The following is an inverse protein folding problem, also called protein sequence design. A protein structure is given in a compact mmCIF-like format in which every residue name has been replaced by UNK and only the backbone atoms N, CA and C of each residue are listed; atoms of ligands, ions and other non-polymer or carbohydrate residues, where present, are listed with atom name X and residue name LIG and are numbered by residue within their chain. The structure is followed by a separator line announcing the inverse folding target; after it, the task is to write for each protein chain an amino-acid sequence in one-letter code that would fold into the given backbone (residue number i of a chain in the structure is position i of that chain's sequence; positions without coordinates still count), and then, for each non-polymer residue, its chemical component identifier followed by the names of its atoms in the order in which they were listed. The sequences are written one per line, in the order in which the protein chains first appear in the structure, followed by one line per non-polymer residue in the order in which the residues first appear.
data_IF_389791610137
#
_entry.id   IF_389791610137
#
_cell.length_a   1.000
_cell.length_b   1.000
_cell.length_c   1.000
_cell.angle_alpha   90.00
_cell.angle_beta   90.00
_cell.angle_gamma   90.00
#
_symmetry.space_group_name_H-M   'P 1'
#
loop_
_entity.id
_entity.type
_entity.pdbx_description
1 polymer ?
#
# COMPACT_ATOMS: atom_id res chain seq x y z
N UNK A 1 -2.39 -25.31 2.99
CA UNK A 1 -3.81 -24.68 2.49
C UNK A 1 -2.98 -23.20 1.81
N UNK A 2 -4.00 -23.18 0.74
CA UNK A 2 -3.66 -21.68 -0.42
C UNK A 2 -4.03 -20.45 0.39
N UNK A 3 -3.57 -19.70 0.22
CA UNK A 3 -3.55 -18.39 0.81
C UNK A 3 -4.29 -17.71 -0.95
N UNK A 4 -5.27 -17.98 -0.79
CA UNK A 4 -6.30 -17.22 -1.66
C UNK A 4 -6.20 -15.48 -1.29
N UNK A 5 -5.95 -14.45 -1.86
CA UNK A 5 -6.05 -12.84 -2.04
C UNK A 5 -7.38 -12.84 -2.80
N UNK A 6 -7.96 -11.93 -1.77
CA UNK A 6 -9.19 -10.79 -2.88
C UNK A 6 -9.17 -10.17 -3.49
N UNK A 7 -9.77 -10.11 -4.87
CA UNK A 7 -9.10 -9.59 -6.70
C UNK A 7 -8.73 -8.18 -6.45
N UNK A 8 -8.93 -7.64 -5.37
CA UNK A 8 -8.09 -6.35 -5.15
C UNK A 8 -6.93 -6.50 -4.63
N UNK A 9 -6.81 -7.40 -3.54
CA UNK A 9 -5.27 -7.73 -3.17
C UNK A 9 -3.92 -7.89 -3.90
N UNK A 10 -5.20 -8.77 -4.65
CA UNK A 10 -4.02 -9.71 -5.70
C UNK A 10 -3.64 -8.88 -6.68
N UNK A 11 -4.50 -7.48 -7.16
CA UNK A 11 -3.71 -6.66 -8.02
C UNK A 11 -3.22 -5.76 -7.34
N UNK A 12 -3.03 -5.36 -6.27
CA UNK A 12 -1.89 -5.04 -5.28
C UNK A 12 -0.54 -5.61 -5.69
N UNK A 13 -0.70 -7.10 -5.00
CA UNK A 13 0.30 -8.48 -5.16
C UNK A 13 1.15 -8.17 -6.50
N UNK A 14 0.73 -8.06 -7.95
CA UNK A 14 1.15 -7.73 -8.96
C UNK A 14 1.86 -6.84 -9.03
N UNK A 15 1.27 -5.78 -8.52
CA UNK A 15 2.13 -4.83 -8.64
C UNK A 15 3.57 -4.14 -8.02
N UNK A 16 3.57 -5.00 -6.81
CA UNK A 16 4.97 -5.05 -6.37
C UNK A 16 5.83 -5.63 -7.01
N UNK A 17 7.17 -5.27 -7.01
CA UNK A 17 8.67 -6.09 -8.14
C UNK A 17 8.57 -6.87 -7.31
N UNK A 18 9.93 -7.68 -7.92
CA UNK A 18 10.63 -9.20 -7.58
C UNK A 18 11.62 -7.97 -6.45
N UNK A 19 12.13 -8.87 -5.11
CA UNK A 19 13.12 -8.95 -4.08
C UNK A 19 12.83 -7.15 -3.37
N UNK A 20 11.64 -6.27 -3.17
CA UNK A 20 11.03 -5.64 -2.94
C UNK A 20 10.97 -5.67 -1.62
N UNK A 21 11.69 -4.37 -1.04
CA UNK A 21 11.32 -4.49 0.59
C UNK A 21 9.93 -3.52 0.67
N UNK A 22 9.43 -4.51 1.01
CA UNK A 22 7.97 -4.14 1.14
C UNK A 22 7.25 -3.96 2.43
N UNK A 23 7.00 -2.25 2.55
CA UNK A 23 6.32 -2.09 4.34
C UNK A 23 4.34 -2.36 3.86
N UNK A 24 3.86 -2.84 4.72
CA UNK A 24 2.36 -2.99 4.09
C UNK A 24 1.46 -2.21 5.09
N UNK A 25 1.09 -1.48 5.02
CA UNK A 25 0.31 -0.04 5.94
C UNK A 25 -0.83 -0.14 6.16
N UNK A 26 -1.44 -0.47 7.26
CA UNK A 26 -3.27 -1.04 7.75
C UNK A 26 -2.97 -2.09 7.17
N UNK A 27 -2.24 -3.32 7.42
CA UNK A 27 -2.33 -4.47 6.95
C UNK A 27 -2.97 -5.49 7.59
N UNK A 28 -3.61 -5.30 8.46
CA UNK A 28 -5.21 -6.08 9.08
C UNK A 28 -4.33 -7.71 9.57
N UNK A 29 -4.80 -8.70 8.43
CA UNK A 29 -4.28 -9.97 8.71
C UNK A 29 -3.32 -10.29 7.92
N UNK A 30 -2.26 -9.37 7.32
CA UNK A 30 -1.24 -9.16 6.47
C UNK A 30 -1.23 -10.32 5.52
N UNK A 31 -2.13 -10.35 4.68
CA UNK A 31 -2.71 -11.39 3.84
C UNK A 31 -1.79 -11.02 2.31
N UNK A 32 -1.26 -9.56 1.68
CA UNK A 32 -0.81 -9.71 1.27
C UNK A 32 0.61 -9.67 0.84
N UNK A 33 1.19 -9.46 2.23
CA UNK A 33 2.94 -9.82 2.77
C UNK A 33 3.01 -11.35 2.92
N UNK A 34 2.39 -11.96 3.69
CA UNK A 34 1.99 -13.21 3.57
C UNK A 34 1.92 -14.41 1.89
N UNK A 35 1.17 -13.58 1.16
CA UNK A 35 1.32 -14.60 -0.12
C UNK A 35 2.35 -14.15 -0.91
N UNK A 36 2.61 -12.42 -0.87
CA UNK A 36 4.18 -12.47 -1.56
C UNK A 36 5.41 -13.52 -0.85
N UNK A 37 5.70 -13.80 0.39
CA UNK A 37 6.44 -14.17 0.75
C UNK A 37 6.19 -15.98 0.41
N UNK A 38 5.40 -16.04 0.46
CA UNK A 38 4.88 -17.58 0.06
C UNK A 38 5.37 -17.69 -1.48
N UNK A 39 4.78 -16.53 -2.17
CA UNK A 39 5.20 -17.01 -4.13
C UNK A 39 6.84 -16.75 -3.98
N UNK A 40 7.76 -16.40 -3.04
CA UNK A 40 9.19 -16.17 -3.22
C UNK A 40 9.32 -14.55 -3.73
N UNK A 41 8.51 -13.65 -4.18
CA UNK A 41 8.20 -12.79 -5.11
C UNK A 41 9.59 -11.36 -3.74
N UNK A 42 9.13 -11.51 -2.44
CA UNK A 42 9.87 -10.81 -1.80
C UNK A 42 10.23 -11.60 -0.43
N UNK A 43 11.33 -11.46 0.41
CA UNK A 43 12.22 -12.19 0.99
C UNK A 43 11.83 -11.91 2.10
N UNK A 44 11.21 -10.64 2.50
CA UNK A 44 11.03 -9.65 3.97
C UNK A 44 9.99 -8.94 3.82
N UNK A 45 9.44 -8.74 4.91
CA UNK A 45 8.10 -7.61 4.68
C UNK A 45 7.83 -6.91 6.21
N UNK A 46 7.58 -5.89 6.10
CA UNK A 46 7.06 -4.43 7.21
C UNK A 46 5.46 -4.87 7.11
N UNK A 47 4.82 -5.29 8.41
CA UNK A 47 3.48 -5.28 8.47
C UNK A 47 3.20 -4.47 9.71
N UNK A 48 2.49 -3.17 9.34
CA UNK A 48 2.34 -2.14 10.23
C UNK A 48 0.64 -1.58 10.46
N UNK A 49 0.34 -1.56 11.59
CA UNK A 49 -1.20 -1.32 11.69
C UNK A 49 -1.06 -0.14 13.08
N UNK A 50 -1.85 0.86 12.88
CA UNK A 50 -2.52 1.71 14.53
C UNK A 50 -2.94 0.74 15.57
N UNK A 51 -3.39 -0.62 15.67
CA UNK A 51 -4.27 -1.16 16.23
C UNK A 51 -3.76 -2.49 16.56
N UNK A 52 -3.60 -2.62 17.95
CA UNK A 52 -2.95 -4.48 18.12
C UNK A 52 -3.91 -5.54 17.71
N UNK A 53 -5.13 -5.18 17.47
CA UNK A 53 -6.15 -6.46 17.57
C UNK A 53 -5.87 -6.87 16.10
N UNK A 54 -5.61 -5.83 14.82
CA UNK A 54 -5.37 -6.08 13.62
C UNK A 54 -3.29 -6.71 13.55
N UNK A 55 -2.59 -6.39 13.89
CA UNK A 55 -1.24 -7.08 14.01
C UNK A 55 -1.35 -8.61 15.16
N UNK A 56 -2.30 -8.64 16.03
CA UNK A 56 -2.37 -9.96 16.38
C UNK A 56 -2.19 -11.02 15.32
N UNK A 57 -3.87 -10.69 14.61
CA UNK A 57 -4.80 -11.57 13.40
C UNK A 57 -3.71 -11.91 12.33
N UNK A 58 -2.51 -10.69 11.64
CA UNK A 58 -1.42 -10.80 11.10
C UNK A 58 -0.42 -11.82 11.90
N UNK A 59 -0.22 -11.52 12.96
CA UNK A 59 0.92 -12.78 13.51
C UNK A 59 0.33 -14.13 13.29
N UNK A 60 -0.79 -14.19 13.67
CA UNK A 60 -1.56 -15.51 13.67
C UNK A 60 -1.50 -16.24 12.42
N UNK A 61 -1.36 -15.22 11.07
CA UNK A 61 -1.94 -15.50 9.53
C UNK A 61 -0.76 -15.40 9.42
N UNK A 62 0.69 -15.44 9.69
CA UNK A 62 1.90 -14.88 9.24
C UNK A 62 2.41 -16.50 9.88
N UNK A 63 1.82 -17.07 11.09
CA UNK A 63 2.45 -18.46 11.96
C UNK A 63 2.02 -19.40 11.40
N UNK A 64 0.25 -19.51 10.71
CA UNK A 64 -0.27 -20.49 9.78
C UNK A 64 0.16 -20.80 8.65
N UNK A 65 1.02 -19.76 8.00
CA UNK A 65 2.14 -20.08 6.94
C UNK A 65 3.26 -20.54 7.07
N UNK A 66 3.90 -20.73 8.22
CA UNK A 66 5.44 -20.85 8.47
C UNK A 66 6.28 -19.55 7.98
N UNK A 67 5.87 -18.12 7.99
CA UNK A 67 6.71 -17.02 6.99
C UNK A 67 6.98 -15.95 8.35
N UNK A 68 6.25 -16.32 10.08
CA UNK A 68 6.49 -15.05 10.63
C UNK A 68 7.53 -14.59 11.20
N UNK A 69 9.00 -15.54 10.83
CA UNK A 69 10.03 -14.96 10.94
C UNK A 69 10.67 -13.81 9.96
N UNK A 70 9.70 -13.67 8.86
CA UNK A 70 9.88 -12.71 7.90
C UNK A 70 9.49 -11.56 7.61
N UNK A 71 8.42 -11.74 8.97
CA UNK A 71 8.01 -10.02 8.81
C UNK A 71 7.76 -9.42 10.15
N UNK A 72 8.80 -8.35 9.79
CA UNK A 72 8.60 -7.19 11.09
C UNK A 72 6.77 -6.37 11.52
N UNK A 73 6.52 -6.86 12.46
CA UNK A 73 5.25 -6.52 12.82
C UNK A 73 5.23 -5.32 13.67
N UNK A 74 4.44 -4.24 13.37
CA UNK A 74 4.95 -2.38 14.04
C UNK A 74 3.67 -2.14 14.53
N UNK A 75 3.46 -1.44 15.48
CA UNK A 75 2.28 -0.71 16.33
C UNK A 75 2.38 0.29 15.85
N UNK A 76 2.00 1.29 15.22
CA UNK A 76 2.57 2.77 14.90
C UNK A 76 1.65 2.95 13.87
N UNK A 77 1.28 4.26 14.16
CA UNK A 77 0.53 5.03 13.09
C UNK A 77 1.26 5.34 12.01
N UNK A 78 0.86 4.96 10.64
CA UNK A 78 0.86 5.13 9.21
C UNK A 78 3.06 4.50 9.42
N UNK A 79 3.05 5.08 9.09
CA UNK A 79 4.86 4.84 8.85
C UNK A 79 5.62 5.70 9.98
N UNK A 80 5.22 5.92 10.73
CA UNK A 80 6.05 6.40 11.26
C UNK A 80 6.79 5.46 12.57
N UNK A 81 6.54 3.96 12.09
CA UNK A 81 7.24 2.87 12.72
C UNK A 81 8.13 2.39 11.75
N UNK A 82 8.41 2.97 10.43
CA UNK A 82 9.17 2.79 9.33
C UNK A 82 10.25 3.22 8.77
N UNK A 83 11.43 2.93 8.62
CA UNK A 83 12.84 3.59 8.17
C UNK A 83 12.64 4.12 6.88
N UNK A 84 13.28 5.34 6.51
CA UNK A 84 13.23 4.69 4.78
C UNK A 84 14.48 3.84 4.14
N UNK A 85 15.02 3.41 4.90
CA UNK A 85 16.18 2.56 4.26
C UNK A 85 15.87 1.18 4.52
N UNK A 86 14.26 0.69 5.08
CA UNK A 86 13.87 -0.42 5.14
C UNK A 86 13.04 -0.57 4.27
N UNK A 87 12.06 0.09 3.51
CA UNK A 87 11.35 0.19 2.53
C UNK A 87 11.08 0.77 1.39
N UNK A 88 11.69 0.15 0.58
CA UNK A 88 11.86 0.69 -1.03
C UNK A 88 10.32 0.69 -1.41
N UNK A 89 9.36 -0.07 -1.15
CA UNK A 89 7.94 -0.06 -1.61
C UNK A 89 6.77 0.04 -0.89
N UNK A 90 6.07 0.99 -0.64
CA UNK A 90 4.80 1.28 0.34
C UNK A 90 3.86 0.79 -0.30
N UNK A 91 2.91 -0.56 0.22
CA UNK A 91 1.35 -0.60 0.27
C UNK A 91 0.60 0.14 1.03
N UNK A 92 -0.12 1.04 0.78
CA UNK A 92 -1.18 1.81 1.56
C UNK A 92 -2.89 1.39 1.06
N UNK A 93 -3.45 -0.27 1.33
CA UNK A 93 -4.70 -0.36 0.72
C UNK A 93 -5.98 -0.29 1.73
N UNK A 94 -7.44 0.16 0.78
CA UNK A 94 -8.53 0.27 1.95
C UNK A 94 -8.32 1.35 2.60
N UNK A 95 -7.73 2.67 2.48
CA UNK A 95 -7.86 3.65 3.29
C UNK A 95 -8.31 4.66 2.56
N UNK A 96 -9.41 5.75 3.35
CA UNK A 96 -9.84 6.80 2.66
C UNK A 96 -8.62 7.82 2.56
N UNK A 97 -8.70 8.24 0.94
CA UNK A 97 -7.57 9.35 0.25
C UNK A 97 -7.40 10.56 1.64
N UNK A 98 -7.70 10.87 2.74
CA UNK A 98 -7.32 11.51 3.33
C UNK A 98 -6.29 10.83 4.20
N UNK A 99 -7.05 9.98 4.58
CA UNK A 99 -5.85 8.69 5.65
C UNK A 99 -4.55 8.64 4.51
N UNK A 100 -4.51 8.10 3.49
CA UNK A 100 -3.81 7.71 2.93
C UNK A 100 -2.68 9.33 2.78
N UNK A 101 -2.97 10.47 2.36
CA UNK A 101 -2.48 11.68 2.24
C UNK A 101 -1.92 12.38 3.67
N UNK A 102 -2.58 12.00 4.77
CA UNK A 102 -1.95 12.02 6.16
C UNK A 102 -0.87 11.54 6.39
N UNK A 103 -0.82 9.90 6.37
CA UNK A 103 0.31 8.90 6.21
C UNK A 103 1.57 9.98 5.44
N UNK A 104 1.21 10.12 4.07
CA UNK A 104 2.45 10.36 3.52
C UNK A 104 3.28 11.67 3.87
N UNK A 105 2.25 12.62 4.39
CA UNK A 105 2.38 14.09 5.19
C UNK A 105 3.56 13.77 5.98
N UNK A 106 3.42 12.46 7.24
CA UNK A 106 4.28 12.48 8.05
C UNK A 106 5.54 11.73 7.88
N UNK A 107 5.50 10.82 6.46
CA UNK A 107 6.49 10.26 5.81
C UNK A 107 7.01 10.61 4.73
N UNK A 108 7.66 12.50 4.22
CA UNK A 108 8.20 12.93 3.53
C UNK A 108 9.12 12.29 2.70
N UNK A 109 9.60 10.98 3.37
CA UNK A 109 11.35 10.32 2.57
C UNK A 109 10.35 9.69 1.31
N UNK A 110 9.67 9.29 1.80
CA UNK A 110 8.39 8.38 0.64
C UNK A 110 8.60 8.85 -0.81
N UNK A 111 9.07 10.38 -0.82
CA UNK A 111 9.04 10.62 -2.20
C UNK A 111 10.37 10.84 -2.64
N UNK A 112 11.29 10.11 -2.43
CA UNK A 112 12.57 9.61 -2.61
C UNK A 112 12.85 8.51 -2.92
N UNK A 113 12.38 8.00 -3.79
CA UNK A 113 12.65 7.03 -4.92
C UNK A 113 11.84 5.52 -4.10
N UNK A 114 10.94 6.16 -3.40
CA UNK A 114 10.04 4.99 -2.65
C UNK A 114 8.76 4.62 -4.04
N UNK A 115 8.50 3.51 -4.35
CA UNK A 115 7.24 2.80 -4.99
C UNK A 115 6.16 3.25 -3.95
N UNK A 116 4.80 3.29 -4.31
CA UNK A 116 3.73 3.68 -3.36
C UNK A 116 2.58 2.79 -4.27
N UNK A 117 2.38 2.04 -3.63
CA UNK A 117 1.01 1.22 -4.17
C UNK A 117 -0.22 1.77 -3.41
N UNK A 118 -0.68 3.01 -4.02
CA UNK A 118 -2.30 3.08 -3.15
C UNK A 118 -3.72 2.69 -3.71
N UNK A 119 -4.33 1.68 -2.58
CA UNK A 119 -5.65 2.01 -2.85
C UNK A 119 -6.87 2.81 -2.44
N UNK A 120 -7.09 3.76 -2.43
CA UNK A 120 -7.98 4.48 -1.79
C UNK A 120 -9.56 4.01 -1.66
N UNK A 121 -10.06 4.17 -0.93
CA UNK A 121 -12.18 4.06 -0.53
C UNK A 121 -12.68 5.10 -1.09
N UNK A 122 -12.32 6.56 -0.66
CA UNK A 122 -12.55 7.85 -0.89
C UNK A 122 -12.22 8.71 -1.14
N UNK A 123 -12.67 10.04 -1.67
CA UNK A 123 -11.96 10.86 -1.50
C UNK A 123 -10.84 11.05 -2.55
N UNK A 124 -10.73 10.41 -3.80
CA UNK A 124 -10.27 10.37 -4.85
C UNK A 124 -10.25 12.00 -5.54
N UNK A 125 -10.65 12.71 -5.75
CA UNK A 125 -10.27 14.24 -6.27
C UNK A 125 -9.40 14.55 -5.23
N UNK A 126 -9.61 14.64 -3.91
CA UNK A 126 -8.72 15.43 -3.15
C UNK A 126 -7.62 14.77 -2.81
N UNK A 127 -7.44 13.36 -2.96
CA UNK A 127 -6.07 12.77 -2.76
C UNK A 127 -5.33 12.94 -4.16
N UNK A 128 -5.90 13.15 -5.40
CA UNK A 128 -5.10 13.22 -6.43
C UNK A 128 -4.54 14.87 -6.57
N UNK A 129 -5.16 15.85 -5.83
CA UNK A 129 -5.30 16.82 -5.72
C UNK A 129 -3.68 17.27 -4.47
N UNK A 130 -4.29 16.45 -3.46
CA UNK A 130 -2.67 16.59 -2.56
C UNK A 130 -1.43 16.14 -3.00
N UNK A 131 -1.79 15.13 -3.64
CA UNK A 131 -0.23 14.11 -4.56
C UNK A 131 0.40 15.48 -5.19
N UNK A 132 -0.80 15.79 -5.90
CA UNK A 132 0.03 16.81 -7.02
C UNK A 132 0.45 17.72 -6.79
N UNK A 133 0.14 18.40 -5.14
CA UNK A 133 0.79 19.81 -4.71
C UNK A 133 1.61 19.22 -3.77
N UNK A 134 2.20 18.04 -3.64
CA UNK A 134 3.03 18.03 -2.38
C UNK A 134 4.11 16.74 -3.05
N UNK A 135 4.10 16.75 -4.58
CA UNK A 135 5.16 16.74 -5.29
C UNK A 135 5.30 15.27 -5.18
N UNK A 136 4.19 14.15 -5.62
CA UNK A 136 4.04 13.00 -6.34
C UNK A 136 3.69 12.77 -7.50
N UNK A 137 3.91 11.86 -8.18
CA UNK A 137 3.38 11.73 -9.57
C UNK A 137 2.46 10.47 -9.68
N UNK A 138 1.16 10.60 -10.26
CA UNK A 138 0.53 9.13 -10.35
C UNK A 138 1.08 8.61 -11.55
N UNK A 139 1.93 7.73 -11.48
CA UNK A 139 2.45 7.12 -13.08
C UNK A 139 1.46 5.99 -13.76
N UNK A 140 0.53 5.41 -13.31
CA UNK A 140 -1.02 4.90 -13.51
C UNK A 140 -1.64 4.57 -12.56
N UNK A 141 -3.06 4.30 -13.48
CA UNK A 141 -4.07 4.02 -12.60
C UNK A 141 -4.41 2.64 -12.61
N UNK A 142 -5.18 1.37 -12.33
CA UNK A 142 -5.47 0.37 -12.25
C UNK A 142 -6.83 0.06 -12.42
N UNK A 143 -7.52 -0.69 -12.81
CA UNK A 143 -8.81 -0.60 -12.53
C UNK A 143 -8.94 -2.10 -12.14
N UNK A 144 -9.84 -2.56 -11.08
CA UNK A 144 -10.12 -4.11 -10.55
C UNK A 144 -11.19 -4.01 -10.08
N UNK A 145 -12.22 -5.20 -10.37
CA UNK A 145 -13.50 -5.65 -10.28
C UNK A 145 -13.09 -6.75 -9.02
N UNK A 146 -14.37 -6.37 -8.22
CA UNK A 146 -14.11 -7.42 -7.50
C UNK A 146 -15.70 -7.42 -6.67
N UNK A 147 -16.43 -8.79 -7.23
CA UNK A 147 -17.88 -8.92 -7.15
C UNK A 147 -18.78 -7.74 -8.17
N UNK A 148 -19.35 -6.69 -7.38
CA UNK A 148 -19.82 -5.62 -7.73
C UNK A 148 -19.59 -4.40 -8.09
N UNK A 149 -18.10 -4.05 -7.54
CA UNK A 149 -17.81 -2.97 -6.89
C UNK A 149 -16.14 -3.02 -7.92
N UNK A 150 -15.57 -1.40 -8.02
CA UNK A 150 -14.78 -1.52 -8.86
C UNK A 150 -14.15 -0.69 -7.77
N UNK A 151 -12.93 -1.15 -7.78
CA UNK A 151 -11.56 -0.53 -7.03
C UNK A 151 -10.07 0.36 -8.20
N UNK A 152 -9.36 0.94 -7.67
CA UNK A 152 -8.51 1.71 -8.19
C UNK A 152 -7.57 1.47 -7.49
N UNK A 153 -6.38 1.46 -7.66
CA UNK A 153 -4.86 0.81 -7.53
C UNK A 153 -4.16 2.24 -8.26
N UNK A 154 -3.07 2.67 -7.49
CA UNK A 154 -2.39 3.78 -7.98
C UNK A 154 -0.88 3.45 -7.75
N UNK A 155 -0.01 3.35 -9.12
CA UNK A 155 1.19 3.45 -8.80
C UNK A 155 1.77 4.90 -8.78
N UNK A 156 2.47 5.42 -7.73
CA UNK A 156 2.55 6.70 -7.23
C UNK A 156 4.21 6.47 -7.17
N UNK A 157 5.02 7.71 -7.40
CA UNK A 157 6.05 7.83 -6.66
C UNK A 157 6.53 9.53 -6.52
N UNK A 158 7.37 9.78 -5.93
CA UNK A 158 7.98 11.01 -5.51
C UNK A 158 8.18 11.22 -7.03
N UNK A 159 7.67 12.80 -7.51
CA UNK A 159 7.56 13.35 -8.61
C UNK A 159 6.89 14.40 -8.96
N UNK A 160 6.38 15.22 -10.14
CA UNK A 160 6.25 16.36 -10.80
C UNK A 160 4.96 16.03 -11.50
N UNK A 161 3.83 15.69 -11.59
CA UNK A 161 2.80 15.60 -12.55
C UNK A 161 1.94 16.79 -12.90
N UNK A 162 2.07 16.88 -14.47
CA UNK A 162 1.04 18.44 -15.28
C UNK A 162 -0.50 18.46 -13.96
N UNK A 163 -0.77 19.66 -13.90
CA UNK A 163 -1.44 20.28 -13.26
C UNK A 163 -3.26 19.40 -14.30
N UNK A 164 -3.81 18.54 -12.79
CA UNK A 164 -5.44 17.92 -12.88
C UNK A 164 -6.45 18.83 -13.36
N UNK A 165 -6.87 18.71 -14.78
CA UNK A 165 -8.23 19.36 -14.88
C UNK A 165 -9.10 18.18 -14.01
N UNK A 166 -10.26 19.57 -13.73
CA UNK A 166 -11.31 18.93 -12.97
C UNK A 166 -11.96 17.52 -13.32
N UNK A 167 -12.13 17.60 -14.63
CA UNK A 167 -12.42 15.93 -15.39
C UNK A 167 -11.39 15.13 -14.98
N UNK A 168 -9.89 15.00 -14.65
CA UNK A 168 -8.64 14.06 -14.53
C UNK A 168 -9.04 13.84 -12.71
N UNK A 169 -9.11 15.01 -12.33
CA UNK A 169 -9.15 14.80 -10.96
C UNK A 169 -10.43 14.02 -10.34
N UNK A 170 -11.26 13.62 -11.02
CA UNK A 170 -12.70 12.60 -10.65
C UNK A 170 -12.23 11.21 -11.24
N UNK A 171 -11.62 11.43 -12.73
CA UNK A 171 -11.90 9.99 -13.55
C UNK A 171 -10.13 9.89 -14.00
N UNK A 172 -9.31 10.28 -13.45
CA UNK A 172 -8.16 9.83 -13.28
C UNK A 172 -7.46 10.29 -15.20
N UNK A 173 -6.36 9.99 -14.96
CA UNK A 173 -5.80 9.66 -16.55
C UNK A 173 -5.86 8.17 -17.35
#
# INVERSE_FOLDING_TARGET
MELTLTPRLAAVARLVHQAAHLADVGTDHAYLPVRLLLDGRIEYAIAADLREGPLSRARETAARYGVEGRISFRLCDGLSGVGREEADTVAIAGMGGETIAAILSAAPWTREGTRLLLQPMTSFPDLREWLQKNGYCILREHIVREGKRLYTIWETEGGQMPALSPGELWAGR
#
